data_IF_215521977696
#
_entry.id   IF_215521977696
#
_cell.length_a   1.000
_cell.length_b   1.000
_cell.length_c   1.000
_cell.angle_alpha   90.00
_cell.angle_beta   90.00
_cell.angle_gamma   90.00
#
_symmetry.space_group_name_H-M   'P 1'
#
loop_
_entity.id
_entity.type
_entity.pdbx_description
1 polymer ?
#
# COMPACT_ATOMS: atom_id res chain seq x y z
N UNK A 1 -15.75 -25.48 3.89
CA UNK A 1 -14.34 -24.92 2.70
C UNK A 1 -15.34 -24.22 1.78
N UNK A 2 -16.43 -24.41 1.21
CA UNK A 2 -16.88 -23.70 0.26
C UNK A 2 -16.93 -22.21 0.87
N UNK A 3 -17.27 -21.86 2.23
CA UNK A 3 -17.17 -20.87 2.27
C UNK A 3 -15.86 -20.31 2.05
N UNK A 4 -14.67 -20.13 2.39
CA UNK A 4 -13.62 -19.92 1.88
C UNK A 4 -13.16 -19.97 0.62
N UNK A 5 -13.64 -20.95 -0.31
CA UNK A 5 -13.30 -20.64 -1.90
C UNK A 5 -14.32 -19.39 -2.31
N UNK A 6 -15.50 -19.25 -1.95
CA UNK A 6 -16.23 -18.34 -2.47
C UNK A 6 -15.67 -16.56 -1.55
N UNK A 7 -15.00 -16.65 -0.84
CA UNK A 7 -14.26 -15.55 -0.39
C UNK A 7 -13.16 -15.34 -0.95
N UNK A 8 -12.21 -16.50 -1.54
CA UNK A 8 -11.00 -16.56 -2.49
C UNK A 8 -11.75 -15.83 -3.59
N UNK A 9 -12.72 -16.51 -4.56
CA UNK A 9 -13.20 -16.15 -5.82
C UNK A 9 -13.78 -14.19 -5.47
N UNK A 10 -14.19 -13.94 -4.03
CA UNK A 10 -14.86 -12.87 -4.21
C UNK A 10 -13.27 -11.79 -4.17
N UNK A 11 -12.42 -11.89 -3.27
CA UNK A 11 -11.17 -11.16 -3.26
C UNK A 11 -10.59 -11.27 -4.64
N UNK A 12 -10.63 -12.11 -5.17
CA UNK A 12 -10.05 -11.89 -6.40
C UNK A 12 -10.79 -11.32 -7.70
N UNK A 13 -11.97 -11.38 -7.65
CA UNK A 13 -13.19 -10.49 -8.01
C UNK A 13 -12.44 -8.99 -7.93
N UNK A 14 -12.90 -8.31 -6.68
CA UNK A 14 -12.27 -7.33 -6.20
C UNK A 14 -10.95 -6.76 -6.87
N UNK A 15 -9.56 -7.68 -6.63
CA UNK A 15 -8.93 -7.43 -7.67
C UNK A 15 -8.45 -6.63 -8.95
N UNK A 16 -9.17 -7.82 -9.26
CA UNK A 16 -9.76 -7.70 -11.04
C UNK A 16 -10.19 -6.40 -11.57
N UNK A 17 -11.65 -5.73 -10.54
CA UNK A 17 -12.27 -4.73 -10.95
C UNK A 17 -11.68 -3.49 -10.31
N UNK A 18 -10.36 -3.68 -9.57
CA UNK A 18 -9.07 -2.69 -9.22
C UNK A 18 -8.53 -2.75 -10.49
N UNK A 19 -8.92 -3.14 -11.65
CA UNK A 19 -7.92 -2.78 -12.72
C UNK A 19 -8.69 -2.58 -14.03
N UNK A 20 -10.03 -2.31 -13.64
CA UNK A 20 -11.30 -1.68 -14.91
C UNK A 20 -10.52 -0.16 -15.13
N UNK A 21 -11.28 -0.10 -16.48
CA UNK A 21 -10.76 1.04 -16.90
C UNK A 21 -12.00 2.37 -16.44
N UNK A 22 -13.00 1.92 -16.08
CA UNK A 22 -14.16 2.39 -15.15
C UNK A 22 -13.98 3.03 -13.83
N UNK A 23 -13.64 4.05 -13.75
CA UNK A 23 -12.80 4.63 -12.05
C UNK A 23 -13.90 4.31 -11.48
N UNK A 24 -15.27 4.45 -11.59
CA UNK A 24 -16.18 3.92 -10.39
C UNK A 24 -16.45 2.53 -9.70
N UNK A 25 -16.15 1.70 -11.24
CA UNK A 25 -15.99 0.22 -10.07
C UNK A 25 -14.74 -0.17 -9.39
N UNK A 26 -13.78 0.82 -10.30
CA UNK A 26 -11.93 0.63 -8.93
C UNK A 26 -12.66 1.58 -7.61
N UNK A 27 -13.53 2.55 -7.65
CA UNK A 27 -13.48 3.18 -6.72
C UNK A 27 -14.10 2.22 -5.28
N UNK A 28 -15.32 1.46 -6.40
CA UNK A 28 -16.00 0.48 -5.44
C UNK A 28 -15.18 -0.58 -5.12
N UNK A 29 -14.38 -1.21 -5.93
CA UNK A 29 -13.81 -2.39 -5.34
C UNK A 29 -12.45 -1.91 -4.17
N UNK A 30 -11.87 -0.81 -4.13
CA UNK A 30 -11.09 -0.32 -3.27
C UNK A 30 -11.65 -0.17 -1.82
N UNK A 31 -13.11 0.18 -1.70
CA UNK A 31 -13.65 0.83 -0.77
C UNK A 31 -14.32 -0.55 0.26
N UNK A 32 -14.31 -1.85 -1.24
CA UNK A 32 -14.60 -2.72 -0.45
C UNK A 32 -13.78 -3.67 0.27
N UNK A 33 -12.53 -4.03 -0.49
CA UNK A 33 -11.38 -4.37 -0.60
C UNK A 33 -10.59 -3.72 1.27
N UNK A 34 -10.95 -2.06 1.41
CA UNK A 34 -10.69 -1.57 3.11
C UNK A 34 -11.47 -2.17 3.72
N UNK A 35 -12.73 -2.14 3.25
CA UNK A 35 -13.67 -2.46 4.24
C UNK A 35 -13.54 -4.12 4.81
N UNK A 36 -13.08 -4.69 4.32
CA UNK A 36 -13.08 -6.35 4.40
C UNK A 36 -11.76 -6.01 5.18
N UNK A 37 -10.67 -5.23 4.90
CA UNK A 37 -9.24 -5.56 5.73
C UNK A 37 -9.49 -4.69 7.18
N UNK A 38 -9.95 -3.64 7.57
CA UNK A 38 -10.39 -3.10 8.58
C UNK A 38 -11.53 -3.82 9.82
N UNK A 39 -12.40 -4.58 8.61
CA UNK A 39 -13.36 -5.11 9.87
C UNK A 39 -13.33 -6.44 10.17
N UNK A 40 -12.72 -7.63 9.05
CA UNK A 40 -12.94 -8.43 8.66
C UNK A 40 -11.89 -9.16 7.93
N UNK A 41 -10.49 -8.72 8.11
CA UNK A 41 -8.92 -9.28 7.28
C UNK A 41 -8.91 -10.86 6.95
N UNK A 42 -9.89 -11.38 6.51
CA UNK A 42 -9.56 -12.61 5.78
C UNK A 42 -8.67 -12.53 4.52
N UNK A 43 -7.38 -13.60 4.91
CA UNK A 43 -6.64 -12.60 3.37
C UNK A 43 -6.19 -11.25 3.81
N UNK A 44 -5.57 -11.25 4.67
CA UNK A 44 -5.41 -9.88 5.26
C UNK A 44 -4.22 -9.16 3.66
N UNK A 45 -2.78 -10.02 3.79
CA UNK A 45 -1.90 -9.81 2.73
C UNK A 45 -2.10 -9.40 1.47
N UNK A 46 -3.79 -10.26 0.97
CA UNK A 46 -3.60 -9.94 -0.42
C UNK A 46 -5.05 -8.81 -0.73
N UNK A 47 -5.74 -8.28 0.30
CA UNK A 47 -6.17 -7.42 0.66
C UNK A 47 -5.62 -5.92 0.67
N UNK A 48 -4.70 -6.31 1.66
CA UNK A 48 -3.58 -5.18 1.48
C UNK A 48 -2.78 -4.79 0.67
N UNK A 49 -2.55 -5.85 -0.55
CA UNK A 49 -1.74 -5.90 -1.77
C UNK A 49 -2.75 -5.17 -2.68
N UNK A 50 -3.56 -5.74 -2.68
CA UNK A 50 -5.10 -4.88 -3.61
C UNK A 50 -4.78 -2.96 -3.29
N UNK A 51 -4.88 -2.90 -1.81
CA UNK A 51 -4.70 -1.25 -1.73
C UNK A 51 -3.29 -0.54 -1.92
N UNK A 52 -2.66 -1.00 -2.23
CA UNK A 52 -1.05 -0.62 -1.74
C UNK A 52 -1.00 -1.06 -3.36
N UNK A 53 -1.03 -1.32 -3.94
CA UNK A 53 -0.98 -1.95 -5.84
C UNK A 53 -1.64 0.04 -6.47
N UNK A 54 -2.50 0.32 -5.58
CA UNK A 54 -3.41 1.36 -6.04
C UNK A 54 -2.86 2.79 -5.60
N UNK A 55 -1.49 2.72 -4.82
CA UNK A 55 -1.14 4.15 -4.81
C UNK A 55 -0.04 4.62 -6.07
N UNK A 56 0.20 3.38 -6.89
CA UNK A 56 0.09 3.63 -8.26
C UNK A 56 -0.86 3.90 -9.64
N UNK A 57 -1.75 3.69 -9.06
CA UNK A 57 -3.33 4.41 -10.17
C UNK A 57 -3.05 5.78 -10.76
N UNK A 58 -3.10 5.39 -12.24
CA UNK A 58 -3.45 6.92 -12.86
C UNK A 58 -4.27 7.43 -12.71
N UNK A 59 -5.34 7.43 -11.94
CA UNK A 59 -6.55 8.33 -11.22
C UNK A 59 -5.79 8.83 -10.38
N UNK A 60 -5.52 10.20 -9.86
CA UNK A 60 -5.05 10.75 -8.95
C UNK A 60 -5.98 10.70 -7.79
N UNK A 61 -7.69 10.66 -7.96
CA UNK A 61 -8.83 10.04 -7.09
C UNK A 61 -8.58 9.14 -6.34
N UNK A 62 -8.52 7.83 -7.31
CA UNK A 62 -8.08 6.42 -6.85
C UNK A 62 -6.74 6.48 -5.20
N UNK A 63 -5.65 7.14 -6.07
CA UNK A 63 -4.08 7.06 -5.57
C UNK A 63 -4.75 7.53 -4.14
N UNK A 64 -5.34 8.92 -3.86
CA UNK A 64 -5.63 10.08 -2.87
C UNK A 64 -6.54 9.12 -2.36
N UNK A 65 -7.22 8.41 -2.24
CA UNK A 65 -8.34 7.57 -1.69
C UNK A 65 -7.63 6.55 -0.55
N UNK A 66 -6.84 5.81 -1.56
CA UNK A 66 -6.15 4.86 -0.91
C UNK A 66 -4.96 4.82 0.30
N UNK A 67 -4.56 6.41 -0.19
CA UNK A 67 -3.78 6.84 0.83
C UNK A 67 -4.88 7.05 2.21
N UNK A 68 -5.97 7.84 1.89
CA UNK A 68 -6.70 8.23 3.04
C UNK A 68 -7.23 6.93 3.92
N UNK A 69 -7.14 5.94 2.94
CA UNK A 69 -8.21 4.63 3.83
C UNK A 69 -7.02 3.92 4.16
N UNK A 70 -5.69 4.21 4.23
CA UNK A 70 -4.22 3.48 5.08
C UNK A 70 -4.19 4.18 6.30
N UNK A 71 -4.23 5.82 5.93
CA UNK A 71 -3.82 6.22 7.40
C UNK A 71 -5.05 5.84 8.36
N UNK A 72 -6.10 5.83 7.62
CA UNK A 72 -7.98 5.82 8.37
C UNK A 72 -7.20 4.15 8.94
N UNK A 73 -6.84 3.61 8.32
CA UNK A 73 -6.52 1.93 9.14
C UNK A 73 -5.42 2.27 10.33
N UNK A 74 -4.70 2.80 10.35
CA UNK A 74 -3.92 3.12 11.22
C UNK A 74 -4.72 3.79 12.59
N UNK A 75 -5.49 4.60 12.42
CA UNK A 75 -6.48 4.89 13.72
C UNK A 75 -6.91 4.38 14.31
N UNK A 76 -7.64 3.00 13.67
CA UNK A 76 -8.60 2.02 13.95
C UNK A 76 -7.47 1.01 14.51
N UNK A 77 -6.72 0.71 13.86
CA UNK A 77 -5.17 -0.52 13.99
C UNK A 77 -4.20 0.22 13.78
N UNK A 78 -3.80 0.52 14.96
CA UNK A 78 -2.47 1.50 15.11
C UNK A 78 -0.90 0.29 14.80
N UNK A 79 -1.50 -0.94 15.04
CA UNK A 79 -0.27 -2.14 14.63
C UNK A 79 0.09 -2.57 13.68
N UNK A 80 -0.64 -2.44 12.41
CA UNK A 80 -0.77 -2.28 11.28
C UNK A 80 0.27 -1.87 10.17
N UNK A 81 0.87 -0.12 11.10
CA UNK A 81 1.48 0.43 10.70
C UNK A 81 2.96 -0.33 10.14
N UNK A 82 3.42 -1.09 10.63
CA UNK A 82 4.74 -1.96 10.57
C UNK A 82 4.28 -2.93 9.13
N UNK A 83 3.25 -3.40 9.03
CA UNK A 83 2.97 -4.50 7.89
C UNK A 83 2.16 -3.59 6.51
N UNK A 84 1.95 -2.50 6.57
CA UNK A 84 1.81 -1.53 5.50
C UNK A 84 2.71 -1.14 5.07
N UNK A 85 3.86 -0.16 6.04
CA UNK A 85 5.53 -0.05 5.45
C UNK A 85 6.43 -0.98 4.55
N UNK A 86 5.82 -2.27 5.15
CA UNK A 86 6.63 -3.39 4.87
C UNK A 86 6.06 -3.20 3.41
N UNK A 87 4.55 -3.29 2.77
CA UNK A 87 4.21 -3.85 1.69
C UNK A 87 4.22 -2.63 0.58
N UNK A 88 4.31 -1.39 1.69
CA UNK A 88 4.74 -0.21 0.28
C UNK A 88 5.89 -0.53 0.31
N UNK A 89 7.31 -0.43 1.09
CA UNK A 89 8.39 -0.85 0.53
C UNK A 89 8.63 -1.86 -0.75
N UNK A 90 8.17 -3.05 -0.30
CA UNK A 90 8.10 -4.12 -1.61
C UNK A 90 7.17 -3.37 -2.73
N UNK A 91 6.26 -2.68 -2.68
CA UNK A 91 5.56 -2.23 -3.89
C UNK A 91 6.42 -0.99 -4.62
N UNK A 92 7.49 -0.03 -3.66
CA UNK A 92 8.33 0.58 -4.22
C UNK A 92 9.58 0.44 -4.60
N UNK A 93 9.96 -0.88 -4.41
CA UNK A 93 11.31 -1.44 -4.83
C UNK A 93 10.99 -2.42 -6.17
N UNK A 94 9.60 -2.25 -6.54
CA UNK A 94 9.16 -3.23 -8.16
C UNK A 94 10.10 -2.05 -9.41
N UNK A 95 10.49 -3.01 -9.85
CA UNK A 95 11.48 -3.06 -11.18
C UNK A 95 10.46 -2.31 -11.72
N UNK A 96 11.07 -0.72 -12.66
CA UNK A 96 10.29 -0.29 -13.21
C UNK A 96 9.04 0.65 -13.12
N UNK A 97 8.68 0.70 -11.80
CA UNK A 97 7.56 1.45 -10.94
C UNK A 97 7.61 2.75 -11.30
N UNK A 98 6.67 3.52 -12.23
CA UNK A 98 6.58 4.43 -12.72
C UNK A 98 6.95 5.68 -11.91
N UNK A 99 7.55 6.86 -11.84
CA UNK A 99 7.66 7.90 -11.15
C UNK A 99 6.98 8.44 -9.70
N UNK A 100 5.44 8.37 -10.92
CA UNK A 100 4.49 9.16 -9.80
C UNK A 100 3.89 8.10 -8.84
N UNK A 101 4.12 6.79 -8.96
CA UNK A 101 4.33 5.95 -7.97
C UNK A 101 4.98 5.83 -6.62
N UNK A 102 5.83 6.06 -7.06
CA UNK A 102 7.31 6.25 -6.33
C UNK A 102 7.17 7.46 -4.91
N UNK A 103 6.97 8.59 -6.30
CA UNK A 103 6.68 9.92 -4.83
C UNK A 103 5.44 9.49 -4.02
N UNK A 104 4.44 9.32 -4.69
CA UNK A 104 3.07 8.87 -3.94
C UNK A 104 3.61 7.75 -2.50
N UNK A 105 4.04 7.00 -2.66
CA UNK A 105 4.63 5.91 -2.07
C UNK A 105 5.19 6.53 -1.05
N UNK A 106 6.62 7.26 -1.05
CA UNK A 106 7.29 8.11 -0.51
C UNK A 106 6.75 9.03 0.32
N UNK A 107 5.58 9.65 -0.09
CA UNK A 107 4.74 10.81 0.51
C UNK A 107 3.86 10.25 1.53
N UNK A 108 3.25 8.65 1.34
CA UNK A 108 2.65 8.05 2.49
C UNK A 108 3.51 7.79 3.65
N UNK A 109 4.81 7.16 3.05
CA UNK A 109 5.32 6.89 4.20
C UNK A 109 6.02 7.68 5.36
N UNK A 110 5.95 9.01 4.82
CA UNK A 110 6.42 10.01 5.16
C UNK A 110 5.46 10.40 6.12
N UNK A 111 4.16 10.37 6.13
CA UNK A 111 3.06 10.65 7.06
C UNK A 111 2.68 9.66 8.13
N UNK A 112 3.69 8.73 7.53
CA UNK A 112 3.15 7.42 9.22
C UNK A 112 3.17 8.49 10.12
N UNK A 113 2.30 8.57 11.22
CA UNK A 113 2.71 9.11 12.82
C UNK A 113 3.27 8.03 13.41
N UNK A 114 4.42 8.05 14.39
CA UNK A 114 5.47 7.34 14.76
C UNK A 114 4.63 7.32 16.55
N UNK A 115 5.28 6.25 17.36
CA UNK A 115 5.11 6.12 18.44
C UNK A 115 6.23 6.07 19.27
N UNK A 116 6.16 5.85 20.52
CA UNK A 116 7.27 5.51 21.39
C UNK A 116 6.30 4.04 21.57
N UNK A 117 5.75 3.09 21.48
CA UNK A 117 5.08 2.39 21.52
C UNK A 117 5.66 0.85 20.61
N UNK A 118 6.37 -0.07 20.53
CA UNK A 118 6.85 -0.84 19.55
C UNK A 118 5.93 -1.18 18.36
N UNK A 119 4.38 -1.87 19.52
CA UNK A 119 3.14 -2.36 18.44
C UNK A 119 2.49 -0.80 17.95
N UNK A 120 3.25 0.08 17.97
CA UNK A 120 2.12 1.27 17.32
C UNK A 120 3.69 2.22 16.75
N UNK A 121 4.07 1.55 15.73
CA UNK A 121 4.96 2.50 14.95
C UNK A 121 6.46 2.96 15.86
N UNK A 122 6.59 2.06 16.34
CA UNK A 122 7.61 2.58 17.78
C UNK A 122 8.85 2.80 16.72
N UNK A 123 10.22 3.02 17.53
CA UNK A 123 11.32 2.69 17.58
C UNK A 123 11.87 2.01 16.36
N UNK A 124 11.81 0.69 15.82
CA UNK A 124 11.72 -0.50 15.06
C UNK A 124 11.51 0.23 13.42
N UNK A 125 9.95 0.67 13.39
CA UNK A 125 9.61 0.73 12.71
C UNK A 125 9.86 2.54 11.78
N UNK A 126 10.57 3.08 12.96
CA UNK A 126 11.34 4.29 12.81
C UNK A 126 12.81 4.28 12.03
N UNK A 127 13.76 2.94 12.34
CA UNK A 127 14.85 2.47 11.69
C UNK A 127 14.60 2.24 10.74
N UNK A 128 13.72 1.29 10.31
CA UNK A 128 13.19 0.84 9.23
C UNK A 128 13.02 2.04 8.28
N UNK A 129 12.08 2.87 8.36
CA UNK A 129 11.71 3.91 7.41
C UNK A 129 13.20 5.03 6.59
N UNK A 130 13.93 5.19 8.07
CA UNK A 130 15.60 5.54 7.80
C UNK A 130 15.95 4.78 6.70
N UNK A 131 16.21 3.57 6.77
CA UNK A 131 16.91 2.71 6.29
C UNK A 131 16.25 2.64 4.60
N UNK A 132 15.06 2.74 4.67
CA UNK A 132 14.08 2.38 3.17
C UNK A 132 14.65 3.73 2.93
N UNK A 133 14.32 4.75 3.76
CA UNK A 133 15.01 5.67 2.83
C UNK A 133 16.35 6.18 1.86
N UNK A 134 17.33 5.80 2.80
CA UNK A 134 18.47 5.64 2.51
C UNK A 134 18.54 4.56 1.08
N UNK A 135 18.13 3.81 1.07
CA UNK A 135 17.98 2.25 0.35
C UNK A 135 17.41 3.14 -1.06
N UNK A 136 16.11 4.03 -0.92
CA UNK A 136 15.67 4.31 -2.05
C UNK A 136 16.81 5.36 -2.74
N UNK A 137 17.05 6.28 -1.60
CA UNK A 137 18.46 7.53 -2.67
C UNK A 137 19.36 7.10 -2.75
N UNK A 138 19.79 5.43 -3.10
CA UNK A 138 21.01 4.92 -3.06
C UNK A 138 20.18 4.67 -4.53
N UNK A 139 19.11 4.00 -5.03
CA UNK A 139 18.74 3.58 -5.80
C UNK A 139 18.77 4.68 -6.88
N UNK A 140 17.88 5.75 -7.16
CA UNK A 140 18.14 7.17 -7.65
C UNK A 140 19.30 7.23 -7.65
N UNK A 141 20.53 7.27 -7.17
CA UNK A 141 21.57 8.38 -7.22
C UNK A 141 22.70 7.31 -8.50
N UNK A 142 22.08 5.83 -7.86
CA UNK A 142 23.26 4.98 -8.71
C UNK A 142 23.30 5.14 -10.56
N UNK A 143 24.21 5.53 -11.07
CA UNK A 143 24.65 5.69 -12.35
C UNK A 143 24.26 5.16 -13.54
N UNK A 144 23.66 3.47 -12.75
CA UNK A 144 23.15 2.29 -14.01
C UNK A 144 21.42 2.66 -13.73
N UNK A 145 21.38 3.20 -12.82
CA UNK A 145 19.83 3.28 -13.39
C UNK A 145 18.90 4.50 -14.29
N UNK A 146 20.11 5.45 -14.26
CA UNK A 146 20.33 6.54 -15.65
C UNK A 146 20.10 6.50 -17.25
N UNK A 147 20.51 5.05 -17.67
CA UNK A 147 21.04 4.81 -18.59
C UNK A 147 19.88 4.03 -19.46
N UNK A 148 18.39 4.03 -18.71
CA UNK A 148 17.56 3.54 -19.08
C UNK A 148 15.98 4.23 -19.48
N UNK A 149 16.33 5.69 -19.14
CA UNK A 149 15.70 7.16 -19.55
C UNK A 149 15.95 7.85 -21.07
#
# INVERSE_FOLDING_TARGET
>A
DRVKALYNEFVEGLETLTKDNLEFLKQKAIKTAFTLLKTKPEQEARLLSILVNKLGDPSRKIASNVVYFLHSLFEEHPGMKSIVAQEVENFLFRPSLAPRAQYTSVIFLNQILLSKKESEGGPALARKLINLYFSFFQLLTNPATREEE
#
